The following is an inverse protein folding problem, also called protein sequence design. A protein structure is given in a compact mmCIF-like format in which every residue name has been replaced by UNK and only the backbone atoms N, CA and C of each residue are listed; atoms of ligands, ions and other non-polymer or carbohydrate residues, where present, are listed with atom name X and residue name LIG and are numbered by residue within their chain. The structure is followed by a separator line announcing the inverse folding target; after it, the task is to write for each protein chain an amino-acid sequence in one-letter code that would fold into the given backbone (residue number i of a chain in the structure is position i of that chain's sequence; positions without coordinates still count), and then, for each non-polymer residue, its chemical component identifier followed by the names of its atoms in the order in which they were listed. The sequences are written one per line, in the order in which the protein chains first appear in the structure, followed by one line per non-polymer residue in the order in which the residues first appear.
data_IF_039238132591
#
_entry.id   IF_039238132591
#
_cell.length_a   1.000
_cell.length_b   1.000
_cell.length_c   1.000
_cell.angle_alpha   90.00
_cell.angle_beta   90.00
_cell.angle_gamma   90.00
#
_symmetry.space_group_name_H-M   'P 1'
#
loop_
_entity.id
_entity.type
_entity.pdbx_description
1 polymer ?
#
# COMPACT_ATOMS: atom_id res chain seq x y z
N UNK A 1 -24.33 -10.48 -47.57
CA UNK A 1 -24.99 -8.99 -46.84
C UNK A 1 -25.34 -9.66 -45.43
N UNK A 2 -26.15 -10.56 -44.97
CA UNK A 2 -26.17 -10.89 -43.62
C UNK A 2 -24.68 -11.12 -42.51
N UNK A 3 -23.85 -12.16 -43.54
CA UNK A 3 -22.81 -12.64 -42.69
C UNK A 3 -22.09 -11.47 -42.23
N UNK A 4 -21.67 -9.93 -43.12
CA UNK A 4 -20.65 -9.47 -43.01
C UNK A 4 -21.62 -7.93 -41.92
N UNK A 5 -22.81 -8.08 -41.84
CA UNK A 5 -23.61 -7.56 -40.80
C UNK A 5 -23.25 -8.07 -39.39
N UNK A 6 -23.43 -8.83 -39.58
CA UNK A 6 -23.55 -10.01 -38.24
C UNK A 6 -22.33 -10.37 -37.67
N UNK A 7 -21.26 -10.15 -38.53
CA UNK A 7 -19.88 -9.95 -37.89
C UNK A 7 -19.39 -8.59 -37.05
N UNK A 8 -19.76 -7.34 -38.11
CA UNK A 8 -19.85 -6.28 -37.96
C UNK A 8 -20.36 -5.87 -36.48
N UNK A 9 -21.27 -6.69 -36.37
CA UNK A 9 -22.36 -6.31 -35.12
C UNK A 9 -21.68 -7.12 -33.85
N UNK A 10 -21.62 -8.21 -34.19
CA UNK A 10 -20.21 -9.25 -32.95
C UNK A 10 -19.20 -8.36 -32.62
N UNK A 11 -18.23 -7.88 -33.78
CA UNK A 11 -17.31 -7.02 -33.58
C UNK A 11 -17.30 -5.82 -32.44
N UNK A 12 -17.91 -4.37 -33.23
CA UNK A 12 -18.61 -3.93 -32.30
C UNK A 12 -19.04 -4.08 -30.80
N UNK A 13 -19.87 -5.51 -30.51
CA UNK A 13 -20.31 -5.48 -29.12
C UNK A 13 -19.06 -6.29 -28.55
N UNK A 14 -18.03 -6.70 -28.93
CA UNK A 14 -17.21 -7.27 -28.15
C UNK A 14 -16.04 -6.06 -27.88
N UNK A 15 -15.72 -5.33 -28.80
CA UNK A 15 -15.31 -3.64 -28.75
C UNK A 15 -15.66 -3.21 -27.71
N UNK A 16 -17.14 -2.86 -27.65
CA UNK A 16 -18.09 -2.35 -26.35
C UNK A 16 -17.61 -3.01 -25.00
N UNK A 17 -17.99 -4.32 -24.35
CA UNK A 17 -17.54 -4.80 -23.77
C UNK A 17 -15.88 -4.95 -23.21
N UNK A 18 -15.04 -4.94 -23.84
CA UNK A 18 -13.79 -4.65 -23.73
C UNK A 18 -13.28 -3.21 -23.24
N UNK A 19 -14.28 -2.22 -23.40
CA UNK A 19 -14.37 -0.67 -23.25
C UNK A 19 -14.78 -0.52 -21.86
N UNK A 20 -15.85 -0.92 -21.75
CA UNK A 20 -16.39 -0.87 -20.61
C UNK A 20 -15.61 -1.47 -18.72
N UNK A 21 -14.89 -3.17 -19.46
CA UNK A 21 -14.17 -3.21 -18.56
C UNK A 21 -13.01 -2.44 -18.05
N UNK A 22 -12.22 -2.16 -19.48
CA UNK A 22 -11.43 -1.37 -19.11
C UNK A 22 -11.40 0.46 -18.25
N UNK A 23 -13.01 0.68 -18.15
CA UNK A 23 -13.30 1.75 -17.90
C UNK A 23 -13.65 1.29 -16.21
N UNK A 24 -14.38 0.14 -15.89
CA UNK A 24 -14.43 -0.09 -14.73
C UNK A 24 -13.20 -0.38 -13.88
N UNK A 25 -12.48 -0.78 -14.55
CA UNK A 25 -10.88 -0.77 -14.07
C UNK A 25 -10.13 0.06 -13.38
N UNK A 26 -10.59 1.38 -14.49
CA UNK A 26 -10.02 2.61 -13.96
C UNK A 26 -10.60 3.29 -12.94
N UNK A 27 -12.26 3.02 -12.97
CA UNK A 27 -12.47 3.87 -11.90
C UNK A 27 -12.45 3.00 -10.52
N UNK A 28 -11.90 1.54 -10.53
CA UNK A 28 -11.49 0.85 -9.72
C UNK A 28 -9.97 1.13 -9.23
N UNK A 29 -9.18 1.71 -10.01
CA UNK A 29 -8.19 2.85 -9.00
C UNK A 29 -8.22 3.76 -8.65
N UNK A 30 -8.88 4.84 -9.23
CA UNK A 30 -9.27 5.90 -8.91
C UNK A 30 -10.28 5.97 -7.64
N UNK A 31 -11.18 5.03 -7.13
CA UNK A 31 -11.88 5.01 -6.09
C UNK A 31 -10.98 5.22 -5.03
N UNK A 32 -9.79 4.04 -4.76
CA UNK A 32 -9.19 4.23 -3.41
C UNK A 32 -8.63 5.46 -3.15
N UNK A 33 -8.11 6.01 -4.16
CA UNK A 33 -7.06 7.24 -4.58
C UNK A 33 -7.91 8.36 -3.93
N UNK A 34 -9.27 7.92 -4.23
CA UNK A 34 -10.15 9.26 -3.70
C UNK A 34 -10.62 9.45 -2.07
N UNK A 35 -10.66 8.07 -1.59
CA UNK A 35 -10.74 7.71 -0.69
C UNK A 35 -9.37 8.16 0.17
N UNK A 36 -8.58 7.54 -0.25
CA UNK A 36 -7.51 7.68 0.79
C UNK A 36 -7.09 9.56 0.31
N UNK A 37 -7.36 10.41 -0.37
CA UNK A 37 -7.14 11.79 -0.58
C UNK A 37 -7.96 12.05 0.53
N UNK A 38 -9.42 11.90 0.74
CA UNK A 38 -10.54 12.16 1.49
C UNK A 38 -10.12 12.09 3.46
N UNK A 39 -9.48 10.65 3.44
CA UNK A 39 -9.19 10.28 4.81
C UNK A 39 -7.87 10.94 4.92
N UNK A 40 -6.97 11.33 4.50
CA UNK A 40 -5.54 12.11 4.78
C UNK A 40 -6.02 13.50 5.12
N UNK A 41 -7.33 14.15 4.51
CA UNK A 41 -7.76 15.74 4.70
C UNK A 41 -8.24 15.30 6.51
N UNK A 42 -8.46 13.70 6.84
CA UNK A 42 -8.99 14.48 7.80
C UNK A 42 -8.41 13.92 9.41
N UNK A 43 -8.02 12.77 8.93
CA UNK A 43 -6.39 12.50 10.03
C UNK A 43 -5.86 13.42 10.53
N UNK A 44 -5.62 13.22 12.19
CA UNK A 44 -4.68 13.90 12.36
C UNK A 44 -3.42 13.82 12.81
N UNK A 45 -2.91 12.57 12.22
CA UNK A 45 -1.84 11.84 12.46
C UNK A 45 -0.80 11.51 11.02
N UNK A 46 0.16 12.39 11.02
CA UNK A 46 0.90 12.24 9.47
C UNK A 46 1.61 11.52 9.18
N UNK A 47 2.15 10.49 10.20
CA UNK A 47 2.51 9.19 10.30
C UNK A 47 1.44 8.13 9.55
N UNK A 48 0.22 8.11 9.95
CA UNK A 48 -0.54 7.47 9.42
C UNK A 48 -0.94 8.18 8.07
N UNK A 49 -1.23 8.94 7.74
CA UNK A 49 -1.53 9.57 7.16
C UNK A 49 -0.15 8.95 5.56
N UNK A 50 0.71 9.21 5.32
CA UNK A 50 1.56 8.58 4.84
C UNK A 50 1.75 7.28 4.37
N UNK A 51 1.06 6.49 6.11
CA UNK A 51 1.06 4.41 5.70
C UNK A 51 -0.26 4.27 4.88
N UNK A 52 -1.16 4.96 4.39
CA UNK A 52 -2.13 4.76 3.86
C UNK A 52 -2.16 5.78 2.49
N UNK A 53 -1.23 6.76 2.73
CA UNK A 53 -1.43 7.48 1.03
C UNK A 53 -0.31 6.80 0.11
N UNK A 54 0.76 6.00 0.71
CA UNK A 54 1.58 5.22 -0.04
C UNK A 54 0.51 4.51 -1.14
N UNK A 55 -0.65 3.87 -1.02
CA UNK A 55 -1.57 2.89 -1.32
C UNK A 55 -1.95 3.76 -2.91
N UNK A 56 -1.69 5.36 -2.96
CA UNK A 56 -1.61 5.91 -4.32
C UNK A 56 -0.90 5.36 -5.11
N UNK A 57 0.12 5.48 -5.06
CA UNK A 57 1.55 4.93 -5.83
C UNK A 57 1.15 3.17 -6.82
N UNK A 58 0.48 2.31 -5.80
CA UNK A 58 0.21 1.48 -6.38
C UNK A 58 -1.05 1.77 -7.39
N UNK A 59 -2.23 2.04 -6.99
CA UNK A 59 -3.37 2.66 -7.84
C UNK A 59 -3.69 3.53 -9.00
N UNK A 60 -2.50 4.13 -8.79
CA UNK A 60 -1.96 5.08 -10.16
C UNK A 60 -1.16 4.52 -10.94
N UNK A 61 0.19 3.27 -10.62
CA UNK A 61 0.06 2.86 -11.40
C UNK A 61 -0.51 1.85 -12.36
N UNK A 62 -1.59 1.39 -11.63
CA UNK A 62 -2.12 0.70 -12.71
C UNK A 62 -3.27 0.87 -13.39
N UNK A 63 -3.59 2.60 -12.53
CA UNK A 63 -4.58 3.19 -13.86
C UNK A 63 -3.48 3.88 -15.08
N UNK A 64 -2.21 4.24 -14.97
CA UNK A 64 -1.90 4.72 -15.73
C UNK A 64 -1.41 3.42 -16.94
N UNK A 65 -1.17 2.24 -16.70
CA UNK A 65 -0.85 1.17 -17.70
C UNK A 65 -2.46 0.90 -18.24
N UNK A 66 -3.43 0.78 -17.60
CA UNK A 66 -4.79 1.13 -18.36
C UNK A 66 -5.14 1.68 -18.91
N UNK A 67 -5.03 3.33 -18.85
CA UNK A 67 -5.50 4.08 -19.22
C UNK A 67 -5.29 4.62 -20.80
N UNK A 68 -3.99 4.35 -20.97
CA UNK A 68 -3.85 3.88 -22.78
C UNK A 68 -4.25 3.28 -23.39
N UNK A 69 -4.68 2.11 -22.26
CA UNK A 69 -5.52 0.30 -23.15
C UNK A 69 -7.21 1.22 -23.86
N UNK A 70 -7.45 1.50 -22.70
CA UNK A 70 -8.62 2.56 -23.08
C UNK A 70 -8.71 3.50 -24.62
N UNK A 71 -8.02 4.34 -23.89
CA UNK A 71 -7.78 5.29 -25.44
C UNK A 71 -7.44 4.37 -26.57
N UNK A 72 -6.72 3.68 -26.73
CA UNK A 72 -6.95 2.96 -28.13
C UNK A 72 -7.73 2.25 -28.79
N UNK A 73 -9.09 1.53 -27.57
CA UNK A 73 -9.92 1.37 -27.97
C UNK A 73 -11.16 2.71 -28.38
N UNK A 74 -11.11 3.75 -27.78
CA UNK A 74 -11.77 4.52 -28.09
C UNK A 74 -11.15 5.59 -29.31
N UNK A 75 -10.17 5.04 -29.76
CA UNK A 75 -9.45 5.64 -31.07
C UNK A 75 -10.08 4.87 -32.25
N UNK A 76 -9.93 3.43 -31.82
CA UNK A 76 -10.56 2.32 -32.77
C UNK A 76 -12.17 2.79 -33.02
N UNK A 77 -12.68 2.93 -32.19
CA UNK A 77 -14.26 3.37 -32.16
C UNK A 77 -14.74 4.33 -32.72
N UNK A 78 -13.31 5.17 -33.47
CA UNK A 78 -13.43 6.49 -34.31
C UNK A 78 -13.45 7.85 -32.95
N UNK A 79 -13.12 7.97 -31.59
CA UNK A 79 -13.25 9.16 -31.38
C UNK A 79 -11.89 10.17 -31.57
N UNK A 80 -11.99 10.87 -31.30
CA UNK A 80 -10.61 11.64 -31.60
C UNK A 80 -10.09 12.26 -29.93
N UNK A 81 -9.05 11.69 -29.94
CA UNK A 81 -8.09 11.16 -28.40
C UNK A 81 -7.43 11.89 -28.09
N UNK A 82 -7.31 13.45 -29.09
CA UNK A 82 -5.96 13.97 -28.67
C UNK A 82 -5.77 14.74 -26.93
N UNK A 83 -6.75 15.16 -26.51
CA UNK A 83 -7.23 15.49 -25.31
C UNK A 83 -6.73 15.14 -23.93
N UNK A 84 -7.35 13.28 -24.62
CA UNK A 84 -7.34 12.47 -23.49
C UNK A 84 -5.93 12.09 -23.56
N UNK A 85 -5.15 11.72 -24.36
CA UNK A 85 -3.67 11.30 -24.89
C UNK A 85 -2.77 12.59 -24.09
N UNK A 86 -3.04 13.94 -24.27
CA UNK A 86 -2.56 14.81 -23.45
C UNK A 86 -2.40 14.77 -22.20
N UNK A 87 -3.34 14.26 -21.66
CA UNK A 87 -3.86 14.43 -19.98
C UNK A 87 -2.89 12.93 -19.32
N UNK A 88 -3.43 11.84 -20.38
CA UNK A 88 -2.59 10.31 -19.53
C UNK A 88 -1.27 10.79 -19.89
N UNK A 89 -0.04 11.51 -20.64
CA UNK A 89 0.71 11.52 -20.57
C UNK A 89 1.54 12.81 -19.79
N UNK A 90 0.57 13.65 -19.38
CA UNK A 90 1.04 14.85 -17.60
C UNK A 90 1.25 13.73 -16.77
N UNK A 91 0.21 13.20 -16.48
CA UNK A 91 -0.03 11.90 -15.22
C UNK A 91 1.01 10.62 -15.50
N UNK A 92 1.17 10.43 -16.40
CA UNK A 92 2.67 9.51 -16.69
C UNK A 92 3.64 10.43 -16.65
N UNK A 93 4.08 11.34 -16.97
CA UNK A 93 5.26 12.18 -16.83
C UNK A 93 5.56 12.42 -15.39
N UNK A 94 4.21 13.33 -14.66
CA UNK A 94 4.48 13.31 -13.22
C UNK A 94 4.87 12.19 -12.56
N UNK A 95 4.47 10.86 -12.65
CA UNK A 95 4.49 9.71 -12.38
C UNK A 95 5.82 9.26 -12.50
N UNK A 96 5.86 8.72 -13.44
CA UNK A 96 7.86 8.05 -14.18
C UNK A 96 8.78 8.70 -13.48
N UNK A 97 9.42 8.84 -12.59
CA UNK A 97 10.51 9.41 -12.02
C UNK A 97 10.72 9.32 -10.61
N UNK A 98 10.00 10.18 -9.77
CA UNK A 98 10.62 10.49 -8.36
C UNK A 98 9.20 9.27 -7.73
N UNK A 99 8.20 9.67 -7.80
CA UNK A 99 6.53 8.86 -7.63
C UNK A 99 6.79 7.68 -7.61
N UNK A 100 7.60 7.12 -8.91
CA UNK A 100 7.40 4.83 -9.01
C UNK A 100 8.62 4.82 -8.24
N UNK A 101 9.40 5.46 -7.69
CA UNK A 101 10.14 5.13 -6.01
C UNK A 101 9.51 4.98 -5.37
N UNK A 102 8.74 5.75 -4.81
CA UNK A 102 7.76 5.73 -3.82
C UNK A 102 7.05 4.28 -3.64
N UNK A 103 6.28 3.74 -4.90
CA UNK A 103 5.66 2.42 -5.25
C UNK A 103 6.77 1.17 -4.95
N UNK A 104 7.48 1.45 -5.87
CA UNK A 104 9.14 0.48 -5.85
C UNK A 104 9.52 -0.02 -4.25
N UNK A 105 9.98 1.60 -3.55
CA UNK A 105 11.07 1.19 -2.05
C UNK A 105 10.04 1.16 -1.02
N UNK A 106 8.85 1.57 -1.08
CA UNK A 106 7.90 2.32 0.54
C UNK A 106 7.18 0.85 0.53
N UNK A 107 6.46 0.81 -0.45
CA UNK A 107 5.06 0.08 -0.74
C UNK A 107 4.98 -1.67 -1.29
N UNK A 108 5.38 -1.88 -2.49
CA UNK A 108 5.29 -3.08 -2.85
C UNK A 108 6.46 -3.89 -2.69
N UNK A 109 7.21 -3.52 -2.64
CA UNK A 109 8.66 -4.36 -2.70
C UNK A 109 9.58 -4.12 -1.77
N UNK A 110 9.77 -2.74 -0.92
CA UNK A 110 10.79 -2.74 0.33
C UNK A 110 12.11 -2.97 -0.32
N UNK A 111 12.76 -2.96 -1.30
CA UNK A 111 13.87 -2.85 -1.23
C UNK A 111 15.15 -2.15 -0.47
N UNK A 112 16.06 -2.42 -0.54
CA UNK A 112 17.32 -1.84 0.40
C UNK A 112 17.33 -0.64 -0.46
N UNK A 113 17.41 0.13 0.69
CA UNK A 113 17.25 1.72 0.49
C UNK A 113 18.29 2.35 1.78
N UNK A 114 18.98 3.63 1.44
CA UNK A 114 19.46 3.75 2.37
C UNK A 114 18.48 4.95 3.40
N UNK A 115 18.59 5.15 4.36
CA UNK A 115 17.92 5.65 5.46
C UNK A 115 17.65 7.17 5.12
N UNK A 116 18.11 8.19 4.90
CA UNK A 116 18.32 9.24 4.17
C UNK A 116 17.70 9.24 3.22
N UNK A 117 17.69 8.70 1.98
CA UNK A 117 17.03 8.43 0.75
C UNK A 117 15.33 7.74 0.70
N UNK A 118 15.28 7.27 1.50
CA UNK A 118 13.90 6.82 2.29
C UNK A 118 13.02 7.55 2.67
N UNK A 119 13.57 7.93 3.70
CA UNK A 119 13.24 9.35 4.70
C UNK A 119 12.52 10.68 3.63
N UNK A 120 13.15 10.55 2.53
CA UNK A 120 13.16 11.69 1.82
C UNK A 120 12.01 11.52 0.93
N UNK A 121 11.83 9.92 0.12
CA UNK A 121 10.48 9.66 -0.39
C UNK A 121 9.26 9.65 0.52
N UNK A 122 9.33 9.28 1.76
CA UNK A 122 8.76 9.01 2.83
C UNK A 122 7.64 10.10 2.70
N UNK A 123 8.47 11.50 2.79
CA UNK A 123 8.58 13.02 3.07
C UNK A 123 7.25 13.39 1.98
N UNK A 124 7.75 12.49 0.83
CA UNK A 124 7.25 13.27 -0.09
C UNK A 124 5.58 12.23 -0.67
N UNK A 125 5.41 11.80 -0.05
CA UNK A 125 4.09 11.77 0.83
C UNK A 125 3.55 12.24 1.25
N UNK A 126 2.38 13.50 0.38
CA UNK A 126 2.37 14.51 1.05
C UNK A 126 0.80 14.80 0.41
N UNK A 127 0.06 15.74 1.18
CA UNK A 127 -1.67 15.75 0.70
C UNK A 127 -1.41 16.41 -0.47
N UNK A 128 -0.70 17.53 -0.79
CA UNK A 128 -0.59 18.19 -2.60
C UNK A 128 -0.17 17.26 -3.18
N UNK A 129 0.80 16.16 -3.31
CA UNK A 129 1.14 15.22 -4.21
C UNK A 129 -0.17 14.16 -4.52
N UNK A 130 -1.08 13.47 -3.43
CA UNK A 130 -2.16 12.56 -3.32
C UNK A 130 -2.93 13.34 -3.99
N UNK A 131 -3.36 15.05 -3.80
CA UNK A 131 -4.51 15.42 -4.16
C UNK A 131 -3.99 15.80 -6.06
N UNK A 132 -3.11 16.61 -6.20
CA UNK A 132 -2.90 16.60 -7.89
C UNK A 132 -3.12 15.14 -8.26
N UNK A 133 -2.54 14.20 -7.83
CA UNK A 133 -2.74 12.79 -8.37
C UNK A 133 -3.97 12.15 -8.51
N UNK A 134 -4.71 12.52 -7.53
CA UNK A 134 -6.14 12.29 -7.78
C UNK A 134 -6.78 13.18 -8.91
N UNK A 135 -6.70 14.44 -8.66
CA UNK A 135 -7.79 14.92 -9.55
C UNK A 135 -6.89 14.77 -11.27
N UNK A 136 -5.83 14.88 -11.56
CA UNK A 136 -4.88 14.64 -12.83
C UNK A 136 -6.10 13.02 -13.21
N UNK A 137 -5.97 11.81 -12.31
CA UNK A 137 -6.57 10.76 -12.71
C UNK A 137 -8.38 11.17 -13.00
N UNK A 138 -8.92 11.82 -11.96
CA UNK A 138 -10.50 12.30 -12.27
C UNK A 138 -10.46 12.60 -13.44
N UNK A 139 -9.59 13.66 -13.80
CA UNK A 139 -9.57 14.92 -14.76
C UNK A 139 -9.87 13.17 -16.33
N UNK A 140 -8.89 12.39 -16.04
CA UNK A 140 -8.81 11.65 -17.22
C UNK A 140 -9.98 10.63 -17.45
N UNK A 141 -11.15 10.71 -16.48
CA UNK A 141 -12.11 9.80 -16.95
C UNK A 141 -13.10 10.51 -17.22
N UNK A 142 -13.18 12.07 -16.67
CA UNK A 142 -14.39 13.44 -16.96
C UNK A 142 -14.45 13.57 -18.60
N UNK A 143 -12.88 12.87 -19.46
CA UNK A 143 -12.50 13.58 -20.49
C UNK A 143 -13.24 12.17 -21.60
N UNK A 144 -12.92 11.00 -20.53
CA UNK A 144 -13.41 9.39 -21.42
C UNK A 144 -14.71 10.02 -21.15
N UNK A 145 -15.31 10.45 -19.93
CA UNK A 145 -17.04 10.62 -20.37
C UNK A 145 -17.58 11.53 -21.47
N UNK A 146 -17.14 12.38 -21.15
CA UNK A 146 -17.40 13.33 -22.55
C UNK A 146 -17.32 13.06 -24.16
N UNK A 147 -16.04 11.94 -24.16
CA UNK A 147 -16.18 11.41 -25.44
C UNK A 147 -16.79 9.70 -25.67
N UNK A 148 -16.92 9.60 -25.06
CA UNK A 148 -18.01 8.53 -24.93
C UNK A 148 -19.02 7.90 -23.70
N UNK A 149 -20.10 8.42 -23.27
CA UNK A 149 -21.14 8.57 -22.31
C UNK A 149 -21.78 7.43 -21.99
N UNK A 150 -21.71 6.37 -23.10
CA UNK A 150 -21.89 4.71 -23.01
C UNK A 150 -21.31 4.45 -21.69
N UNK A 151 -20.37 4.79 -21.43
CA UNK A 151 -18.78 3.77 -21.12
C UNK A 151 -19.55 4.17 -19.34
N UNK A 152 -20.44 4.90 -18.92
CA UNK A 152 -20.88 5.72 -17.51
C UNK A 152 -20.36 7.06 -17.09
N UNK A 153 -20.70 7.39 -15.99
CA UNK A 153 -19.94 8.44 -15.03
C UNK A 153 -19.35 8.12 -14.27
N UNK A 154 -18.17 8.25 -13.80
CA UNK A 154 -17.46 8.13 -12.55
C UNK A 154 -18.14 9.00 -11.32
N UNK A 155 -18.68 8.40 -10.31
CA UNK A 155 -19.53 8.68 -9.01
C UNK A 155 -18.22 8.78 -7.86
N UNK A 156 -17.56 10.16 -7.33
CA UNK A 156 -16.86 9.96 -6.25
C UNK A 156 -17.59 9.21 -5.11
N UNK A 157 -16.93 8.09 -4.40
CA UNK A 157 -17.42 7.09 -3.07
C UNK A 157 -17.67 8.19 -1.77
N UNK A 158 -18.82 7.94 -1.89
CA UNK A 158 -19.99 8.61 -0.87
C UNK A 158 -19.08 8.46 0.73
N UNK A 159 -18.58 7.42 1.23
CA UNK A 159 -17.56 7.49 2.02
C UNK A 159 -16.91 8.63 2.87
N UNK A 160 -16.06 9.33 1.52
CA UNK A 160 -15.30 10.83 1.80
C UNK A 160 -16.42 11.62 2.43
N UNK A 161 -17.87 11.87 2.30
CA UNK A 161 -18.44 12.70 2.75
C UNK A 161 -19.44 12.21 3.92
N UNK A 162 -19.12 11.01 4.53
CA UNK A 162 -19.84 10.32 5.64
C UNK A 162 -18.93 10.78 6.78
N UNK A 163 -20.15 11.25 7.34
CA UNK A 163 -19.79 11.91 8.97
C UNK A 163 -19.05 10.85 10.10
N UNK A 164 -20.08 9.76 10.14
CA UNK A 164 -19.55 8.85 11.45
C UNK A 164 -18.68 8.44 10.79
N UNK A 165 -17.79 8.35 9.21
CA UNK A 165 -16.45 7.58 8.68
C UNK A 165 -15.39 9.00 9.16
N UNK A 166 -15.87 10.09 8.98
CA UNK A 166 -14.88 11.66 9.96
C UNK A 166 -14.94 11.53 10.76
N UNK A 167 -15.41 11.41 12.01
CA UNK A 167 -15.89 11.40 13.20
C UNK A 167 -14.96 10.07 13.54
N UNK A 168 -14.87 9.01 13.03
CA UNK A 168 -13.91 7.62 13.45
C UNK A 168 -12.61 8.11 12.52
N UNK A 169 -12.20 8.44 11.81
CA UNK A 169 -10.96 9.03 11.66
C UNK A 169 -10.35 10.10 12.42
N UNK A 170 -11.20 11.17 12.88
CA UNK A 170 -10.75 12.14 13.88
C UNK A 170 -10.28 11.54 15.25
N UNK A 171 -11.07 10.77 15.55
CA UNK A 171 -10.53 10.14 17.20
C UNK A 171 -9.76 9.12 17.11
N UNK A 172 -9.57 8.85 15.86
CA UNK A 172 -8.40 7.98 15.60
C UNK A 172 -6.76 8.57 16.36
N UNK A 173 -6.95 7.96 17.92
CA UNK A 173 -6.16 8.95 19.12
C UNK A 173 -4.56 8.25 18.22
N UNK A 174 -3.76 8.87 18.58
CA UNK A 174 -1.92 8.68 18.48
C UNK A 174 -1.59 8.35 19.44
N UNK A 175 -1.06 6.98 19.57
CA UNK A 175 -1.34 5.72 20.34
C UNK A 175 -0.14 6.20 22.09
N UNK A 176 1.11 7.75 21.66
CA UNK A 176 1.39 7.87 23.29
C UNK A 176 1.33 9.05 23.16
N UNK A 177 1.41 8.94 24.62
CA UNK A 177 1.42 10.82 25.17
C UNK A 177 3.35 10.86 25.58
N UNK A 178 3.76 11.61 24.68
CA UNK A 178 5.81 11.66 25.75
C UNK A 178 6.14 10.71 24.37
N UNK A 179 7.20 10.89 24.74
CA UNK A 179 8.81 10.58 23.60
C UNK A 179 8.70 9.18 23.69
N UNK A 180 8.61 8.35 22.57
CA UNK A 180 9.08 6.78 22.43
C UNK A 180 10.21 6.32 21.38
N UNK A 181 10.81 5.26 21.81
CA UNK A 181 11.56 4.48 21.00
C UNK A 181 11.41 4.11 19.63
N UNK A 182 11.83 4.42 18.86
CA UNK A 182 11.51 3.70 17.25
C UNK A 182 12.31 2.85 16.86
N UNK A 183 12.43 1.52 16.02
CA UNK A 183 13.51 0.67 16.30
C UNK A 183 13.32 0.56 14.51
N UNK A 184 12.75 1.13 13.93
CA UNK A 184 12.09 1.47 12.44
C UNK A 184 12.66 2.10 11.87
N UNK A 185 12.83 2.38 10.39
CA UNK A 185 13.69 2.67 9.59
C UNK A 185 12.74 3.94 9.16
N UNK A 186 11.55 4.36 9.85
CA UNK A 186 10.37 5.53 9.35
C UNK A 186 10.69 6.35 10.42
N UNK A 187 10.99 5.81 12.01
CA UNK A 187 10.91 6.61 12.67
C UNK A 187 11.48 7.37 13.35
N UNK A 188 12.62 8.24 12.41
CA UNK A 188 12.55 9.77 12.22
C UNK A 188 11.90 10.61 11.60
N UNK A 189 10.75 10.67 11.25
CA UNK A 189 9.55 10.78 10.39
C UNK A 189 8.61 11.47 10.94
N UNK A 190 8.45 10.87 13.08
CA UNK A 190 7.54 10.63 13.34
C UNK A 190 8.11 11.55 14.56
N UNK A 191 6.91 12.62 14.99
CA UNK A 191 6.67 13.52 16.10
C UNK A 191 7.48 12.34 17.77
N UNK A 192 8.23 13.08 18.18
CA UNK A 192 8.68 12.87 19.76
C UNK A 192 9.17 11.02 19.50
N UNK A 193 10.25 11.23 18.69
CA UNK A 193 10.44 9.92 18.41
C UNK A 193 11.86 9.89 18.54
N UNK A 194 12.90 9.25 19.48
CA UNK A 194 14.26 8.65 19.81
C UNK A 194 14.43 7.18 18.46
N UNK A 195 15.17 7.58 17.07
CA UNK A 195 15.19 6.76 16.42
C UNK A 195 17.08 6.14 16.34
N UNK A 196 17.54 4.93 15.63
CA UNK A 196 18.49 4.31 15.20
C UNK A 196 19.10 4.72 14.14
N UNK A 197 20.17 4.88 13.73
CA UNK A 197 20.79 4.87 12.22
C UNK A 197 21.08 3.77 12.10
N UNK A 198 20.90 2.45 11.34
CA UNK A 198 21.62 1.46 11.31
C UNK A 198 22.85 1.84 10.39
N UNK A 199 23.78 0.54 11.42
CA UNK A 199 25.50 0.82 11.28
C UNK A 199 25.92 -0.94 10.60
N UNK A 200 24.36 -1.75 10.95
CA UNK A 200 25.20 -3.36 10.23
C UNK A 200 23.88 -3.83 9.34
N UNK A 201 24.05 -5.05 8.71
CA UNK A 201 22.82 -5.21 7.78
C UNK A 201 21.47 -5.86 8.59
N UNK A 202 22.23 -6.67 9.92
CA UNK A 202 21.17 -6.94 10.84
C UNK A 202 20.32 -5.59 11.39
N UNK A 203 21.11 -4.61 11.25
CA UNK A 203 19.92 -3.75 12.07
C UNK A 203 19.14 -2.89 10.65
N UNK A 204 19.68 -2.77 9.44
CA UNK A 204 18.74 -2.25 8.37
C UNK A 204 17.46 -3.55 8.27
N UNK A 205 17.79 -4.36 7.90
CA UNK A 205 16.64 -5.93 7.94
C UNK A 205 15.90 -5.73 8.91
N UNK A 206 16.27 -5.74 10.43
CA UNK A 206 15.29 -5.32 11.37
C UNK A 206 14.45 -4.06 11.83
N UNK A 207 14.68 -3.32 11.44
CA UNK A 207 14.50 -1.97 10.85
C UNK A 207 13.07 -1.90 9.92
N UNK A 208 13.89 -2.51 9.20
CA UNK A 208 12.37 -3.15 7.69
C UNK A 208 11.80 -3.53 7.97
N UNK A 209 11.40 -4.60 9.22
CA UNK A 209 10.59 -5.77 9.60
C UNK A 209 9.84 -4.55 10.80
N UNK A 210 10.93 -3.89 11.66
CA UNK A 210 9.64 -3.06 12.41
C UNK A 210 9.03 -2.21 11.96
N UNK A 211 9.46 -1.81 10.53
CA UNK A 211 8.02 -0.94 9.81
C UNK A 211 6.66 -0.98 8.82
N UNK A 212 7.41 -2.77 8.62
CA UNK A 212 6.05 -3.73 8.19
C UNK A 212 5.15 -3.32 9.39
N UNK A 213 6.01 -3.98 10.40
CA UNK A 213 4.62 -4.37 11.71
C UNK A 213 4.04 -3.02 11.96
N UNK A 214 4.86 -1.86 12.15
CA UNK A 214 3.97 -0.55 12.42
C UNK A 214 3.14 -0.42 11.84
N UNK A 215 3.23 -0.46 10.06
CA UNK A 215 2.51 -0.22 9.76
C UNK A 215 1.18 -0.57 9.39
N UNK A 216 1.16 -2.03 9.14
CA UNK A 216 0.22 -2.83 9.30
C UNK A 216 -0.69 -2.90 10.37
N UNK A 217 -0.18 -2.74 11.69
CA UNK A 217 -0.72 -2.66 12.99
C UNK A 217 -1.72 -1.45 12.97
N UNK A 218 -0.66 -0.57 12.70
CA UNK A 218 -1.68 0.97 12.60
C UNK A 218 -3.15 0.99 11.42
N UNK A 219 -2.94 0.08 10.57
CA UNK A 219 -3.93 -0.01 9.45
C UNK A 219 -4.49 -0.93 10.20
N UNK A 220 -4.01 -2.32 11.02
CA UNK A 220 -5.45 -3.02 11.17
C UNK A 220 -6.19 -2.11 12.58
N UNK A 221 -5.33 -1.37 13.27
CA UNK A 221 -6.23 -0.13 14.28
C UNK A 221 -7.25 0.30 13.65
N UNK A 222 -6.93 0.82 12.56
CA UNK A 222 -7.78 2.21 12.35
C UNK A 222 -8.76 1.07 11.24
N UNK A 223 -8.96 -0.57 11.05
CA UNK A 223 -9.71 -1.00 9.73
C UNK A 223 -10.64 -1.43 11.64
N UNK A 224 -10.30 -1.86 12.59
CA UNK A 224 -11.40 -1.98 13.54
C UNK A 224 -11.86 -1.00 13.97
N UNK A 225 -11.75 0.63 14.20
CA UNK A 225 -12.25 1.33 14.09
C UNK A 225 -13.44 1.57 13.18
N UNK A 226 -12.95 1.74 12.49
CA UNK A 226 -14.14 1.61 10.80
C UNK A 226 -15.08 0.23 10.82
N UNK A 227 -14.84 -0.62 11.56
CA UNK A 227 -15.05 -1.94 10.82
C UNK A 227 -16.48 -2.31 10.52
N UNK A 228 -17.45 -1.36 11.26
CA UNK A 228 -18.67 -1.59 11.21
C UNK A 228 -19.61 -0.71 10.15
N UNK A 229 -18.77 0.45 9.81
CA UNK A 229 -19.16 1.53 9.18
C UNK A 229 -19.08 1.04 7.88
N UNK A 230 -20.29 1.71 6.62
CA UNK A 230 -20.25 1.81 5.42
C UNK A 230 -19.54 2.04 4.14
N UNK A 231 -18.08 1.71 4.43
CA UNK A 231 -17.15 2.44 3.85
C UNK A 231 -16.32 1.15 2.98
N UNK A 232 -16.66 0.63 2.31
CA UNK A 232 -16.39 -0.15 1.30
C UNK A 232 -14.76 -0.16 0.62
N UNK A 233 -14.75 0.74 0.62
CA UNK A 233 -13.54 1.12 -0.83
C UNK A 233 -12.29 1.37 0.61
N UNK A 234 -12.45 2.22 1.48
CA UNK A 234 -11.28 2.22 2.24
C UNK A 234 -10.92 0.88 3.31
N UNK A 235 -12.18 0.30 3.21
CA UNK A 235 -11.76 -1.21 3.86
C UNK A 235 -11.02 -2.03 3.36
N UNK A 236 -11.70 -2.17 1.66
CA UNK A 236 -10.31 -3.17 1.06
C UNK A 236 -9.57 -2.33 0.59
N UNK A 237 -9.29 -1.23 0.57
CA UNK A 237 -7.83 -0.35 0.51
C UNK A 237 -6.51 -0.96 1.86
N UNK A 238 -7.10 -0.55 3.10
CA UNK A 238 -6.43 -0.99 4.43
C UNK A 238 -6.26 -2.41 4.05
N UNK A 239 -7.39 -3.32 3.70
CA UNK A 239 -6.68 -4.84 3.99
C UNK A 239 -6.15 -5.11 3.09
N UNK A 240 -5.93 -4.77 1.71
CA UNK A 240 -4.83 -4.82 0.65
C UNK A 240 -3.36 -4.44 0.87
N UNK A 241 -3.46 -3.35 1.88
CA UNK A 241 -2.48 -2.40 2.26
C UNK A 241 -1.69 -3.32 3.90
N UNK A 242 -2.47 -3.82 4.56
CA UNK A 242 -2.09 -4.76 5.35
C UNK A 242 -1.69 -6.61 5.02
N UNK A 243 -2.51 -6.79 3.52
CA UNK A 243 -1.66 -7.82 3.44
C UNK A 243 -0.45 -7.71 2.30
N UNK A 244 -0.31 -6.61 1.60
CA UNK A 244 0.99 -5.94 1.75
C UNK A 244 2.08 -6.03 2.58
N UNK A 245 1.91 -5.45 3.73
CA UNK A 245 2.95 -5.26 4.77
C UNK A 245 3.34 -6.81 5.53
N UNK A 246 1.96 -7.29 5.42
CA UNK A 246 2.23 -9.27 6.17
C UNK A 246 3.18 -10.03 5.17
N UNK A 247 3.07 -9.89 3.84
CA UNK A 247 3.74 -10.51 2.76
C UNK A 247 5.58 -10.20 3.00
N UNK A 248 5.23 -8.58 3.38
CA UNK A 248 7.07 -7.92 2.79
C UNK A 248 7.61 -7.94 4.11
N UNK A 249 7.04 -8.28 5.27
CA UNK A 249 7.72 -8.90 6.61
C UNK A 249 7.86 -10.31 6.48
N UNK A 250 6.82 -11.57 6.06
CA UNK A 250 7.60 -12.93 5.74
C UNK A 250 8.66 -12.65 4.82
N UNK A 251 8.57 -12.20 3.67
CA UNK A 251 9.69 -11.88 2.69
C UNK A 251 11.28 -11.65 3.90
N UNK A 252 11.18 -10.36 4.76
CA UNK A 252 12.14 -10.17 5.27
C UNK A 252 12.61 -10.97 6.55
N UNK A 253 11.38 -11.47 7.25
CA UNK A 253 12.53 -12.52 8.23
C UNK A 253 12.61 -13.62 7.54
N UNK A 254 11.92 -14.10 6.92
CA UNK A 254 11.96 -16.13 6.16
C UNK A 254 12.45 -15.89 4.85
N UNK A 255 11.91 -14.79 4.23
CA UNK A 255 12.15 -15.37 2.34
C UNK A 255 10.66 -16.11 2.42
N UNK A 256 10.70 -16.23 0.83
CA UNK A 256 9.58 -16.65 0.17
C UNK A 256 9.88 -18.46 -0.28
N UNK A 257 8.88 -19.68 -0.22
CA UNK A 257 9.76 -20.50 -1.10
C UNK A 257 9.44 -20.71 -2.23
N UNK A 258 10.58 -21.06 -2.52
CA UNK A 258 10.73 -21.22 -3.78
C UNK A 258 10.99 -19.86 -5.05
N UNK A 259 11.47 -18.81 -4.13
CA UNK A 259 12.05 -17.59 -4.64
C UNK A 259 13.18 -17.20 -4.06
N UNK A 260 13.87 -16.42 -5.05
CA UNK A 260 15.67 -16.02 -4.70
C UNK A 260 15.30 -15.05 -3.83
N UNK A 261 15.53 -14.74 -2.76
CA UNK A 261 15.49 -13.27 -1.89
C UNK A 261 16.09 -12.42 -2.36
N UNK A 262 15.21 -10.86 -2.78
CA UNK A 262 16.10 -9.74 -3.19
C UNK A 262 17.45 -9.12 -2.56
N UNK A 263 17.02 -9.47 -1.09
CA UNK A 263 18.30 -9.25 -0.28
C UNK A 263 18.24 -10.32 0.33
N UNK A 264 19.43 -10.35 1.52
CA UNK A 264 19.41 -11.26 2.59
C UNK A 264 18.55 -10.99 3.89
N UNK A 265 17.66 -12.38 4.22
CA UNK A 265 16.28 -12.57 4.83
C UNK A 265 16.98 -12.14 6.51
N UNK A 266 16.29 -11.83 7.21
CA UNK A 266 16.79 -11.97 8.70
C UNK A 266 17.48 -12.87 9.17
N UNK A 267 16.87 -14.22 8.82
CA UNK A 267 17.44 -15.59 9.28
C UNK A 267 18.60 -15.80 8.77
N UNK A 268 18.78 -15.39 7.59
CA UNK A 268 19.99 -15.61 6.89
C UNK A 268 21.18 -15.05 7.54
N UNK A 269 20.71 -13.40 7.64
CA UNK A 269 21.79 -12.77 8.50
C UNK A 269 21.97 -13.00 10.02
N UNK A 270 21.27 -14.09 10.84
CA UNK A 270 21.06 -13.87 11.86
C UNK A 270 21.73 -15.38 12.29
N UNK A 271 21.96 -16.57 11.07
CA UNK A 271 22.48 -17.43 11.38
C UNK A 271 24.17 -17.19 10.89
N UNK A 272 24.56 -16.33 9.72
CA UNK A 272 25.98 -15.67 9.38
C UNK A 272 26.34 -15.41 10.74
N UNK A 273 25.71 -14.26 11.58
CA UNK A 273 26.12 -13.57 12.50
C UNK A 273 26.50 -14.31 14.03
N UNK A 274 25.64 -15.51 13.81
CA UNK A 274 25.72 -16.74 15.01
C UNK A 274 25.19 -16.04 16.10
N UNK A 275 23.91 -15.40 15.64
CA UNK A 275 22.69 -14.36 16.56
C UNK A 275 22.00 -16.22 17.36
N UNK A 276 21.37 -16.21 18.61
CA UNK A 276 21.07 -17.34 19.55
C UNK A 276 19.67 -17.63 19.11
N UNK A 277 18.99 -16.68 18.85
CA UNK A 277 17.57 -16.57 17.80
C UNK A 277 17.44 -17.10 16.38
N UNK A 278 18.52 -17.37 16.09
CA UNK A 278 18.49 -17.68 14.14
C UNK A 278 17.76 -18.97 13.94
N UNK A 279 17.93 -20.43 14.93
CA UNK A 279 17.18 -21.79 15.03
C UNK A 279 15.84 -21.97 15.17
N UNK A 280 15.86 -20.78 16.14
CA UNK A 280 14.06 -20.52 16.28
C UNK A 280 13.38 -20.08 15.14
N UNK A 281 13.95 -18.81 14.71
CA UNK A 281 13.20 -18.03 13.18
C UNK A 281 13.20 -19.18 12.08
N UNK A 282 13.84 -20.43 11.80
CA UNK A 282 13.97 -20.97 11.00
C UNK A 282 12.69 -22.58 11.68
N UNK A 283 13.04 -22.87 12.46
CA UNK A 283 12.10 -23.61 13.29
C UNK A 283 10.56 -22.67 12.83
N UNK A 284 10.26 -21.94 12.89
CA UNK A 284 9.15 -21.16 12.75
C UNK A 284 8.91 -21.10 10.76
N UNK A 285 9.86 -21.00 9.89
CA UNK A 285 9.95 -20.65 8.90
C UNK A 285 9.22 -21.96 8.56
N UNK A 286 9.75 -23.02 8.73
CA UNK A 286 9.72 -24.40 8.27
C UNK A 286 8.28 -24.80 8.92
N UNK A 287 7.59 -24.06 10.28
CA UNK A 287 5.97 -24.54 10.51
C UNK A 287 5.41 -23.62 9.60
N UNK A 288 5.64 -22.64 8.90
CA UNK A 288 5.02 -21.88 8.28
C UNK A 288 3.47 -22.91 6.99
N UNK A 289 2.52 -22.38 7.06
CA UNK A 289 1.58 -23.56 6.28
C UNK A 289 2.31 -22.63 4.66
N UNK A 290 2.94 -23.24 4.11
CA UNK A 290 2.99 -23.23 2.34
C UNK A 290 1.45 -22.93 1.63
N UNK A 291 1.11 -23.49 1.95
CA UNK A 291 -0.77 -22.98 1.63
C UNK A 291 -0.79 -21.83 1.58
N UNK A 292 -1.10 -21.17 2.80
CA UNK A 292 -1.20 -20.18 2.94
C UNK A 292 -0.63 -18.83 2.59
N UNK A 293 0.52 -18.92 2.75
CA UNK A 293 1.67 -18.31 2.03
C UNK A 293 1.49 -18.14 0.80
N UNK A 294 1.20 -18.81 -0.04
CA UNK A 294 1.32 -18.89 -1.46
C UNK A 294 -0.01 -18.66 -1.82
N UNK A 295 -1.35 -18.73 -1.35
CA UNK A 295 -2.66 -17.97 -1.32
C UNK A 295 -2.11 -16.64 -1.12
N UNK A 296 -1.54 -15.70 -0.38
CA UNK A 296 -1.27 -13.97 0.14
C UNK A 296 -0.62 -13.58 -0.89
N UNK A 297 0.23 -14.68 -1.50
CA UNK A 297 1.57 -14.16 -2.41
C UNK A 297 0.69 -14.09 -3.90
N UNK A 298 -0.61 -15.09 -4.11
CA UNK A 298 -2.04 -14.92 -4.99
C UNK A 298 -2.05 -13.65 -4.52
N UNK A 299 -2.90 -13.53 -3.96
CA UNK A 299 -3.50 -12.44 -3.94
C UNK A 299 -3.37 -10.98 -4.03
N UNK A 300 -1.85 -11.09 -3.48
CA UNK A 300 -0.67 -9.78 -3.43
C UNK A 300 -0.36 -9.52 -4.73
N UNK A 301 -0.30 -10.59 -5.79
CA UNK A 301 -0.33 -10.22 -7.19
C UNK A 301 -1.03 -10.11 -7.97
N UNK A 302 -2.34 -10.65 -7.37
CA UNK A 302 -3.21 -10.52 -8.67
C UNK A 302 -4.33 -9.06 -7.94
N UNK A 303 -4.09 -8.36 -7.12
CA UNK A 303 -5.09 -7.34 -6.44
C UNK A 303 -4.63 -6.29 -5.70
N UNK A 304 -3.18 -6.60 -4.41
CA UNK A 304 -3.14 -5.49 -3.67
C UNK A 304 -1.26 -4.76 -4.22
N UNK A 305 -0.86 -5.22 -5.01
CA UNK A 305 0.50 -4.75 -5.25
C UNK A 305 0.36 -4.33 -6.64
N UNK A 306 -0.46 -4.73 -7.56
CA UNK A 306 -0.83 -4.43 -8.98
C UNK A 306 -2.46 -5.09 -9.39
N UNK A 307 -2.63 -4.58 -10.36
CA UNK A 307 -4.49 -5.53 -10.56
C UNK A 307 -3.59 -6.60 -12.09
N UNK A 308 -3.88 -7.72 -11.65
CA UNK A 308 -4.14 -8.70 -13.03
C UNK A 308 -4.72 -8.62 -14.11
N UNK A 309 -3.86 -8.48 -15.55
CA UNK A 309 -4.45 -7.68 -16.50
C UNK A 309 -5.61 -8.60 -17.20
N UNK A 310 -5.63 -10.01 -16.65
CA UNK A 310 -6.60 -10.50 -17.57
C UNK A 310 -7.59 -11.32 -16.50
N UNK A 311 -7.71 -10.65 -15.09
CA UNK A 311 -8.66 -11.10 -14.23
C UNK A 311 -9.91 -9.88 -13.97
N UNK A 312 -11.20 -10.82 -14.51
CA UNK A 312 -12.37 -9.72 -14.93
C UNK A 312 -12.12 -8.85 -13.19
N UNK A 313 -12.68 -7.74 -13.52
CA UNK A 313 -12.76 -6.41 -12.39
C UNK A 313 -13.66 -7.57 -11.49
N UNK A 314 -15.24 -8.02 -11.58
CA UNK A 314 -15.76 -8.41 -10.30
C UNK A 314 -14.81 -9.17 -9.50
N UNK A 315 -14.00 -10.25 -10.69
CA UNK A 315 -13.29 -11.20 -9.43
C UNK A 315 -12.34 -10.46 -8.68
N UNK A 316 -11.59 -9.45 -9.39
CA UNK A 316 -10.76 -8.44 -8.43
C UNK A 316 -11.76 -8.34 -7.26
N UNK A 317 -12.49 -7.75 -7.31
CA UNK A 317 -13.39 -7.07 -6.13
C UNK A 317 -13.95 -8.08 -4.96
N UNK A 318 -14.48 -9.23 -5.84
CA UNK A 318 -14.64 -10.25 -4.48
C UNK A 318 -12.85 -10.48 -3.78
N UNK A 319 -11.83 -11.07 -4.80
CA UNK A 319 -10.83 -11.10 -3.79
C UNK A 319 -10.58 -9.98 -2.61
N UNK A 320 -10.53 -8.90 -3.03
CA UNK A 320 -10.36 -7.86 -1.87
C UNK A 320 -12.15 -7.63 -0.59
N UNK A 321 -13.19 -8.25 -1.40
CA UNK A 321 -14.47 -9.14 -0.53
C UNK A 321 -13.69 -9.15 0.39
N UNK A 322 -13.14 -10.56 0.26
CA UNK A 322 -12.72 -11.97 1.12
C UNK A 322 -11.63 -11.80 1.75
N UNK A 323 -10.59 -10.61 1.16
CA UNK A 323 -9.79 -10.57 3.01
C UNK A 323 -10.42 -9.55 3.31
N UNK A 324 -11.23 -8.48 2.99
CA UNK A 324 -11.76 -7.89 3.94
C UNK A 324 -12.51 -8.32 4.93
N UNK A 325 -13.08 -9.27 4.30
CA UNK A 325 -14.27 -10.39 5.66
C UNK A 325 -13.49 -11.07 6.86
N UNK A 326 -11.92 -11.64 6.19
CA UNK A 326 -11.35 -12.58 6.80
C UNK A 326 -10.00 -11.33 7.44
N UNK A 327 -10.30 -10.22 8.01
CA UNK A 327 -8.96 -9.28 8.80
C UNK A 327 -8.20 -9.66 9.70
N UNK A 328 -9.12 -10.01 10.28
CA UNK A 328 -8.41 -10.79 11.93
C UNK A 328 -7.63 -12.05 11.45
N UNK A 329 -7.55 -12.87 10.40
CA UNK A 329 -6.81 -13.57 10.34
C UNK A 329 -5.09 -13.21 9.67
N UNK A 330 -5.48 -11.92 9.09
CA UNK A 330 -4.06 -11.01 8.98
C UNK A 330 -3.98 -10.40 9.99
N UNK A 331 -4.10 -9.70 10.78
CA UNK A 331 -4.25 -9.50 12.10
C UNK A 331 -3.34 -10.60 13.18
N UNK A 332 -4.25 -11.82 13.16
CA UNK A 332 -3.47 -13.01 13.97
C UNK A 332 -1.83 -13.72 12.88
N UNK A 333 -2.24 -13.52 11.73
CA UNK A 333 -0.73 -13.48 11.29
C UNK A 333 0.51 -12.96 11.29
N UNK A 334 0.07 -11.47 11.12
CA UNK A 334 0.79 -10.44 11.81
C UNK A 334 1.61 -10.91 13.47
N UNK A 335 0.65 -10.93 14.31
CA UNK A 335 1.14 -10.81 15.53
C UNK A 335 1.67 -12.11 15.79
N UNK A 336 1.27 -13.48 15.21
CA UNK A 336 2.47 -14.69 15.13
C UNK A 336 3.49 -14.42 14.56
N UNK A 337 3.69 -13.89 13.48
CA UNK A 337 5.15 -13.79 13.06
C UNK A 337 5.75 -12.91 13.49
N UNK A 338 5.22 -11.85 14.42
CA UNK A 338 6.31 -10.77 15.49
C UNK A 338 6.17 -11.35 16.63
N UNK A 339 5.21 -12.36 16.95
CA UNK A 339 5.79 -12.95 18.32
C UNK A 339 7.07 -13.67 18.23
N UNK A 340 7.19 -14.58 17.36
CA UNK A 340 8.37 -15.31 16.59
C UNK A 340 9.14 -14.21 16.79
N UNK A 341 9.32 -13.62 15.71
CA UNK A 341 10.82 -12.51 15.86
C UNK A 341 11.46 -11.60 17.48
N UNK A 342 9.96 -11.28 17.70
CA UNK A 342 10.55 -10.49 19.32
C UNK A 342 10.85 -11.87 20.06
N UNK A 343 10.65 -12.84 20.28
CA UNK A 343 11.28 -14.06 20.44
C UNK A 343 12.69 -14.58 20.44
N UNK A 344 12.64 -14.79 19.08
CA UNK A 344 14.32 -14.46 19.00
C UNK A 344 14.97 -13.24 19.22
N UNK A 345 14.78 -11.99 19.12
CA UNK A 345 15.75 -10.60 19.45
C UNK A 345 15.72 -11.10 21.22
N UNK A 346 14.78 -12.00 21.93
CA UNK A 346 15.53 -12.03 23.38
C UNK A 346 15.96 -12.67 23.45
N UNK A 347 16.38 -13.52 22.74
CA UNK A 347 17.89 -14.58 22.98
C UNK A 347 19.03 -13.62 22.79
N UNK A 348 19.28 -12.55 21.67
CA UNK A 348 20.36 -12.24 21.41
C UNK A 348 20.42 -10.87 22.02
N UNK A 349 21.15 -10.38 22.94
CA UNK A 349 21.61 -9.13 23.54
C UNK A 349 21.67 -8.23 22.25
N UNK A 350 22.55 -8.37 20.96
CA UNK A 350 22.94 -7.70 19.60
C UNK A 350 21.01 -7.05 19.45
N UNK A 351 20.15 -7.99 19.25
CA UNK A 351 19.15 -7.73 19.06
C UNK A 351 17.88 -7.05 19.99
N UNK A 352 18.14 -7.06 21.32
CA UNK A 352 17.03 -6.87 22.58
C UNK A 352 16.68 -5.60 22.26
N UNK A 353 17.23 -4.61 21.34
CA UNK A 353 16.89 -3.46 20.79
C UNK A 353 15.63 -3.08 20.22
N UNK A 354 14.79 -4.05 19.20
CA UNK A 354 14.18 -4.30 19.00
C UNK A 354 12.81 -4.49 20.09
N UNK A 355 12.90 -5.00 20.87
CA UNK A 355 11.99 -5.33 22.21
C UNK A 355 11.68 -4.44 23.48
N UNK A 356 12.32 -3.09 22.87
CA UNK A 356 11.81 -1.31 23.49
C UNK A 356 11.64 -0.48 22.31
N UNK A 357 11.13 -1.05 21.31
CA UNK A 357 10.28 0.01 20.44
C UNK A 357 9.31 0.31 20.23
N UNK A 358 8.52 1.22 20.55
CA UNK A 358 7.08 1.93 20.85
C UNK A 358 7.18 2.11 22.48
N UNK A 359 8.26 1.58 22.93
CA UNK A 359 8.31 1.82 25.02
C UNK A 359 8.47 3.49 24.74
N UNK A 360 7.67 4.01 25.78
CA UNK A 360 7.67 5.25 26.55
C UNK A 360 9.44 5.48 27.34
N UNK A 361 9.98 6.98 26.81
CA UNK A 361 11.14 7.45 27.78
C UNK A 361 10.67 8.37 28.33
N UNK A 362 11.19 8.29 29.84
CA UNK A 362 11.40 8.83 30.78
C UNK A 362 12.16 10.10 30.97
N UNK A 363 11.93 11.03 31.33
CA UNK A 363 12.93 11.92 31.77
C UNK A 363 13.48 12.77 31.03
N UNK A 364 12.79 12.66 29.74
CA UNK A 364 13.45 13.68 28.50
C UNK A 364 12.59 14.37 28.37
N UNK A 365 12.42 15.70 27.97
CA UNK A 365 11.89 16.82 27.72
C UNK A 365 11.37 17.08 26.01
N UNK A 366 10.28 17.44 25.35
CA UNK A 366 10.02 17.20 24.26
C UNK A 366 11.21 18.42 23.19
N UNK A 367 11.43 18.25 22.23
CA UNK A 367 12.55 19.06 21.95
C UNK A 367 12.14 19.57 20.39
N UNK A 368 12.54 20.47 19.93
CA UNK A 368 12.14 21.22 18.38
C UNK A 368 12.51 19.98 17.43
N UNK A 369 11.43 20.00 16.78
CA UNK A 369 11.32 19.73 15.00
C UNK A 369 12.80 19.22 14.73
N UNK A 370 13.00 17.94 14.36
CA UNK A 370 14.41 18.11 13.77
C UNK A 370 14.42 17.86 12.38
N UNK A 371 15.44 18.38 11.76
CA UNK A 371 15.21 18.34 10.01
C UNK A 371 14.37 16.83 9.75
N UNK A 372 14.46 16.15 10.14
CA UNK A 372 14.10 14.71 9.51
C UNK A 372 12.52 14.42 9.90
N UNK A 373 11.60 15.58 10.09
CA UNK A 373 10.35 15.29 10.59
C UNK A 373 9.93 16.39 9.67
N UNK A 374 8.73 15.92 8.92
CA UNK A 374 8.35 17.24 7.99
C UNK A 374 6.63 16.92 8.07
N UNK A 375 6.09 18.09 8.31
CA UNK A 375 4.79 18.11 8.72
C UNK A 375 3.81 17.17 6.94
N UNK A 376 2.80 16.72 7.36
CA UNK A 376 2.03 16.43 6.21
C UNK A 376 1.07 17.38 5.47
N UNK A 377 1.61 18.46 4.77
CA UNK A 377 0.81 19.30 3.78
C UNK A 377 0.76 18.98 3.04
#
# INVERSE_FOLDING_TARGET
MFNVLKFKYNCKLTLMTIMQELFDRLIHCLEPIQVIHGTCQVLNNDFLKRTIGRMVFIRLDDFIETAPRLQNQLKRNGHIIRDLKSAIRKLDNDYKGYYAKIRLHLTAHRDDFDIASRLDLWHDIDLASIEILADDAELILNIIHSLDSSLGIYVKPKEIDDNNVKDALLNFQSENAGITIGMDNLAGSRENTIFTIPCHSSQERGQNIMSCFDLASRQIKLFSQIETLACPVLKRTLAASITLDTLNLIEDIFGLPGRIPRHKTFVEIAKESGFQGADLLEQYANALPHDSCDQLIQIRNHVCAHYHKDTPIADLIQILDDITEDWQKLDNNLNTLMGAFYQACSMDIRTRMYLIHGENVKGILETDITGWEKPFT
#
